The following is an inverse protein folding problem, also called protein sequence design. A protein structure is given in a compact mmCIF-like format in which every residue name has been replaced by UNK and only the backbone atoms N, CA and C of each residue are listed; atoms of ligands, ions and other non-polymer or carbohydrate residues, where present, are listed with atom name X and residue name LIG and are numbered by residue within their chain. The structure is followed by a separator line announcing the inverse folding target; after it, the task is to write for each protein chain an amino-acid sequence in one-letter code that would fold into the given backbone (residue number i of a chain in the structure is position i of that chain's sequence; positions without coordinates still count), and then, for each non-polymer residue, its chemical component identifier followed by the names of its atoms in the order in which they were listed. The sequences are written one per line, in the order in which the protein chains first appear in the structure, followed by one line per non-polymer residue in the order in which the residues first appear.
data_IF_943450293798
#
_entry.id   IF_943450293798
#
_cell.length_a   1.000
_cell.length_b   1.000
_cell.length_c   1.000
_cell.angle_alpha   90.00
_cell.angle_beta   90.00
_cell.angle_gamma   90.00
#
_symmetry.space_group_name_H-M   'P 1'
#
loop_
_entity.id
_entity.type
_entity.pdbx_description
1 polymer ?
#
# COMPACT_ATOMS: atom_id res chain seq x y z
N UNK A 1 1.92 18.15 10.37
CA UNK A 1 1.23 16.88 9.79
C UNK A 1 0.07 16.59 10.34
N UNK A 2 -0.20 15.80 11.28
CA UNK A 2 -1.14 15.85 11.84
C UNK A 2 -2.25 17.19 12.47
N UNK A 3 -2.13 17.50 12.94
CA UNK A 3 -2.52 19.09 13.34
C UNK A 3 -2.75 20.03 12.38
N UNK A 4 -1.62 19.92 11.07
CA UNK A 4 -2.00 21.16 9.98
C UNK A 4 -2.84 20.53 9.26
N UNK A 5 -3.21 18.95 8.92
CA UNK A 5 -4.28 18.52 8.06
C UNK A 5 -5.60 19.00 9.01
N UNK A 6 -5.47 18.55 10.05
CA UNK A 6 -6.75 18.74 10.74
C UNK A 6 -7.11 20.61 10.93
N UNK A 7 -6.62 21.47 10.92
CA UNK A 7 -6.10 22.55 11.01
C UNK A 7 -6.78 23.23 9.54
N UNK A 8 -6.22 22.67 8.06
CA UNK A 8 -6.41 23.01 6.97
C UNK A 8 -8.28 22.17 6.64
N UNK A 9 -8.23 21.09 6.99
CA UNK A 9 -10.05 20.60 7.21
C UNK A 9 -11.12 21.90 7.80
N UNK A 10 -10.41 22.18 8.79
CA UNK A 10 -11.56 23.19 9.39
C UNK A 10 -11.59 24.06 8.93
N UNK A 11 -10.27 25.12 8.22
CA UNK A 11 -10.63 26.13 7.15
C UNK A 11 -11.26 26.15 5.82
N UNK A 12 -11.21 24.28 5.65
CA UNK A 12 -11.60 24.68 3.95
C UNK A 12 -13.91 24.24 4.57
N UNK A 13 -13.92 23.90 5.74
CA UNK A 13 -15.06 23.70 6.48
C UNK A 13 -15.87 24.96 6.48
N UNK A 14 -14.81 26.22 7.41
CA UNK A 14 -15.71 27.57 7.50
C UNK A 14 -15.22 28.29 6.69
N UNK A 15 -14.51 28.70 5.84
CA UNK A 15 -14.28 29.61 4.66
C UNK A 15 -15.69 29.75 3.47
N UNK A 16 -16.90 29.78 3.99
CA UNK A 16 -18.12 29.40 2.66
C UNK A 16 -17.98 30.70 2.05
N UNK A 17 -17.49 31.99 2.27
CA UNK A 17 -17.75 33.23 1.89
C UNK A 17 -16.76 33.17 0.46
N UNK A 18 -15.89 33.08 0.71
CA UNK A 18 -14.57 33.07 0.20
C UNK A 18 -14.18 32.26 -0.95
N UNK A 19 -14.65 32.16 -1.59
CA UNK A 19 -14.30 30.63 -3.12
C UNK A 19 -12.51 30.73 -3.32
N UNK A 20 -12.02 31.80 -3.63
CA UNK A 20 -10.44 31.78 -3.65
C UNK A 20 -9.85 31.28 -2.97
N UNK A 21 -9.98 31.93 -1.30
CA UNK A 21 -9.27 31.21 -0.18
C UNK A 21 -9.45 29.75 0.26
N UNK A 22 -10.89 29.02 0.01
CA UNK A 22 -11.58 28.11 0.00
C UNK A 22 -10.76 27.19 -1.16
N UNK A 23 -10.82 27.26 -2.36
CA UNK A 23 -9.82 26.67 -3.34
C UNK A 23 -8.51 26.39 -3.37
N UNK A 24 -7.43 27.57 -2.69
CA UNK A 24 -6.07 27.75 -2.22
C UNK A 24 -5.99 26.70 -1.00
N UNK A 25 -6.80 26.59 0.11
CA UNK A 25 -6.85 25.56 1.70
C UNK A 25 -7.25 24.31 0.96
N UNK A 26 -8.11 23.94 0.15
CA UNK A 26 -8.41 22.66 -0.49
C UNK A 26 -6.99 21.81 -1.26
N UNK A 27 -6.71 23.09 -1.63
CA UNK A 27 -5.16 22.44 -2.76
C UNK A 27 -3.93 21.85 -1.73
N UNK A 28 -3.51 23.20 -0.93
CA UNK A 28 -3.00 22.88 0.15
C UNK A 28 -3.07 21.40 1.34
N UNK A 29 -4.42 21.20 1.53
CA UNK A 29 -5.22 20.16 2.30
C UNK A 29 -4.78 18.77 1.17
N UNK A 30 -4.91 18.83 0.11
CA UNK A 30 -4.93 17.97 -1.11
C UNK A 30 -3.03 17.10 -0.99
N UNK A 31 -2.38 17.96 -1.30
CA UNK A 31 -0.93 18.14 -1.11
C UNK A 31 -0.45 17.94 0.53
N UNK A 32 -0.71 18.18 1.55
CA UNK A 32 -0.36 17.60 2.71
C UNK A 32 -1.16 16.56 3.27
N UNK A 33 -2.36 15.81 2.92
CA UNK A 33 -2.40 14.80 2.43
C UNK A 33 -1.63 13.55 1.67
N UNK A 34 -1.14 14.01 0.40
CA UNK A 34 -0.47 12.95 -0.48
C UNK A 34 0.74 12.99 0.22
N UNK A 35 1.35 13.98 0.87
CA UNK A 35 2.94 14.01 1.73
C UNK A 35 2.60 13.08 2.95
N UNK A 36 1.31 13.42 3.66
CA UNK A 36 1.30 11.90 4.34
C UNK A 36 1.26 10.72 4.46
N UNK A 37 0.66 10.52 3.02
CA UNK A 37 0.55 8.90 2.74
C UNK A 37 1.60 8.32 2.10
N UNK A 38 2.74 9.41 1.57
CA UNK A 38 3.94 9.07 0.95
C UNK A 38 4.97 8.58 1.85
N UNK A 39 4.66 9.38 3.18
CA UNK A 39 5.59 9.76 4.34
C UNK A 39 5.16 8.27 5.40
N UNK A 40 3.72 8.42 5.63
CA UNK A 40 3.61 7.13 5.77
C UNK A 40 4.00 5.75 5.50
N UNK A 41 3.94 5.39 4.21
CA UNK A 41 4.51 3.94 3.33
C UNK A 41 5.81 4.11 3.25
N UNK A 42 6.78 5.36 3.02
CA UNK A 42 7.98 5.19 3.94
C UNK A 42 8.67 4.45 4.95
N UNK A 43 8.15 5.41 6.18
CA UNK A 43 7.72 4.94 7.30
C UNK A 43 7.61 3.37 7.49
N UNK A 44 6.38 2.70 6.89
CA UNK A 44 6.50 1.32 6.97
C UNK A 44 7.10 0.40 6.28
N UNK A 45 8.00 1.03 4.86
CA UNK A 45 9.00 0.76 4.60
C UNK A 45 10.18 0.36 5.64
N UNK A 46 10.91 1.37 6.06
CA UNK A 46 11.71 1.78 6.91
C UNK A 46 11.49 0.48 7.95
N UNK A 47 10.43 0.61 9.07
CA UNK A 47 10.00 -0.47 9.86
C UNK A 47 10.46 -2.03 9.61
N UNK A 48 10.05 -2.67 8.11
CA UNK A 48 10.65 -3.81 7.76
C UNK A 48 12.34 -3.77 8.25
N UNK A 49 12.28 -4.86 8.76
CA UNK A 49 13.94 -5.33 9.11
C UNK A 49 14.21 -5.65 7.61
N UNK A 50 15.32 -4.92 7.46
CA UNK A 50 15.90 -5.71 6.04
C UNK A 50 16.87 -7.25 6.75
N UNK A 51 16.13 -7.71 5.15
CA UNK A 51 16.38 -9.19 5.30
C UNK A 51 17.43 -9.17 3.81
N UNK A 52 18.40 -9.68 4.20
CA UNK A 52 19.95 -10.37 3.14
C UNK A 52 19.06 -11.28 1.91
N UNK A 53 18.59 -11.65 2.36
CA UNK A 53 17.46 -12.62 1.56
C UNK A 53 16.53 -11.85 0.57
N UNK A 54 15.90 -10.52 0.86
CA UNK A 54 14.95 -9.83 0.01
C UNK A 54 15.40 -9.40 -0.93
N UNK A 55 16.86 -8.91 -1.20
CA UNK A 55 17.71 -9.12 -2.79
C UNK A 55 17.35 -10.53 -3.47
N UNK A 56 17.12 -11.56 -3.23
CA UNK A 56 17.78 -13.23 -3.90
C UNK A 56 16.37 -13.19 -4.70
N UNK A 57 16.24 -13.66 -6.09
CA UNK A 57 15.25 -14.54 -5.88
C UNK A 57 15.45 -15.91 -5.11
N UNK A 58 14.04 -16.09 -5.36
CA UNK A 58 13.48 -17.43 -4.21
C UNK A 58 13.40 -18.37 -5.13
N UNK A 59 13.42 -20.14 -4.76
CA UNK A 59 12.32 -20.61 -5.48
C UNK A 59 11.41 -21.20 -4.75
N UNK A 60 10.26 -21.30 -5.35
CA UNK A 60 9.06 -21.84 -4.63
C UNK A 60 8.55 -23.26 -5.56
N UNK A 61 8.31 -24.13 -4.49
CA UNK A 61 8.02 -25.44 -4.73
C UNK A 61 6.91 -25.88 -3.77
N UNK A 62 5.74 -25.49 -4.16
CA UNK A 62 4.36 -26.47 -4.13
C UNK A 62 4.36 -27.86 -4.52
N UNK A 63 4.02 -28.49 -3.24
CA UNK A 63 3.86 -30.36 -3.28
C UNK A 63 1.99 -30.46 -2.83
N UNK A 64 1.61 -31.45 -3.74
CA UNK A 64 0.32 -31.52 -3.35
C UNK A 64 0.35 -32.50 -1.90
N UNK A 65 -0.12 -32.74 -0.28
CA UNK A 65 -0.23 -33.27 0.59
C UNK A 65 -0.87 -34.38 0.17
N UNK A 66 -1.10 -35.80 1.29
CA UNK A 66 -2.13 -36.94 0.83
C UNK A 66 -3.49 -36.12 1.28
N UNK A 67 -4.74 -37.05 0.37
CA UNK A 67 -5.67 -36.80 0.01
C UNK A 67 -6.53 -37.18 -0.89
N UNK A 68 -6.25 -37.72 -1.77
CA UNK A 68 -6.66 -38.12 -3.14
C UNK A 68 -6.68 -36.63 -4.07
N UNK A 69 -7.35 -35.89 -4.68
CA UNK A 69 -7.24 -35.12 -5.78
C UNK A 69 -7.18 -33.88 -5.11
N UNK A 70 -8.16 -33.60 -4.06
CA UNK A 70 -8.18 -32.31 -3.67
C UNK A 70 -6.97 -31.65 -2.84
N UNK A 71 -5.93 -32.26 -2.59
CA UNK A 71 -4.27 -31.56 -2.40
C UNK A 71 -3.89 -31.16 -3.47
N UNK A 72 -4.09 -31.60 -4.90
CA UNK A 72 -3.50 -31.18 -6.00
C UNK A 72 -4.12 -30.19 -6.86
N UNK A 73 -5.69 -29.90 -6.16
CA UNK A 73 -6.37 -28.89 -6.71
C UNK A 73 -5.80 -27.81 -6.06
N UNK A 74 -5.80 -27.75 -4.30
CA UNK A 74 -5.26 -26.88 -3.66
C UNK A 74 -4.02 -26.47 -4.00
N UNK A 75 -2.72 -26.97 -4.58
CA UNK A 75 -1.75 -26.91 -4.74
C UNK A 75 -1.42 -26.22 -6.03
N UNK A 76 -2.39 -26.50 -6.56
CA UNK A 76 -2.49 -25.43 -8.23
C UNK A 76 -2.96 -24.29 -7.82
N UNK A 77 -3.98 -24.24 -6.61
CA UNK A 77 -5.07 -22.77 -6.51
C UNK A 77 -3.49 -21.96 -6.03
N UNK A 78 -3.25 -22.39 -5.00
CA UNK A 78 -1.90 -21.70 -4.09
C UNK A 78 -0.89 -21.05 -5.22
N UNK A 79 -0.65 -22.16 -6.04
CA UNK A 79 0.41 -21.87 -6.95
C UNK A 79 0.14 -20.66 -7.83
N UNK A 80 -1.39 -20.55 -8.29
CA UNK A 80 -1.60 -19.31 -9.19
C UNK A 80 -2.00 -18.31 -8.05
N UNK A 81 -2.08 -18.24 -6.81
CA UNK A 81 -2.38 -17.10 -5.98
C UNK A 81 -0.88 -16.18 -5.37
N UNK A 82 -0.07 -17.18 -5.33
CA UNK A 82 1.51 -16.37 -4.77
C UNK A 82 2.24 -16.71 -6.23
N UNK A 83 2.22 -17.21 -7.28
CA UNK A 83 3.03 -16.98 -7.90
C UNK A 83 2.66 -16.07 -9.15
N UNK A 84 0.72 -15.79 -9.59
CA UNK A 84 0.88 -15.10 -10.95
C UNK A 84 0.30 -13.56 -10.34
N UNK A 85 -0.67 -13.91 -9.35
CA UNK A 85 -1.21 -12.88 -8.92
C UNK A 85 -0.36 -11.96 -8.06
N UNK A 86 0.10 -12.48 -6.92
CA UNK A 86 0.99 -11.93 -6.15
C UNK A 86 2.40 -11.16 -6.51
N UNK A 87 3.07 -12.17 -7.24
CA UNK A 87 3.97 -11.87 -7.83
C UNK A 87 4.11 -10.86 -9.01
N UNK A 88 3.10 -10.61 -9.62
CA UNK A 88 2.58 -9.33 -10.53
C UNK A 88 2.51 -7.96 -9.93
N UNK A 89 2.26 -8.23 -8.69
CA UNK A 89 2.05 -6.97 -7.38
C UNK A 89 2.60 -6.90 -7.33
N UNK A 90 4.05 -7.81 -6.74
CA UNK A 90 5.35 -7.30 -6.42
C UNK A 90 6.08 -6.12 -6.83
N UNK A 91 5.71 -7.04 -8.59
CA UNK A 91 6.69 -6.06 -9.77
C UNK A 91 6.19 -4.66 -10.07
N UNK A 92 4.96 -4.31 -9.42
CA UNK A 92 4.59 -2.80 -9.54
C UNK A 92 4.64 -2.20 -8.69
N UNK A 93 4.87 -2.74 -6.86
CA UNK A 93 5.67 -1.90 -6.05
C UNK A 93 7.10 -2.15 -5.72
N UNK A 94 7.60 -2.27 -6.35
CA UNK A 94 9.03 -2.47 -7.13
C UNK A 94 9.43 -1.53 -8.42
#
# INVERSE_FOLDING_TARGET
MMCEIESLKSLVGDCEQDKDMRAMAYKELEQALKEEGYVHNLLLKALLPKDDADERDCILEVRAGTGGEEPSLFAMDMFKMLFIDYSSDIKMFA
#
